data_IF_294611381228
#
_entry.id   IF_294611381228
#
_cell.length_a   1.000
_cell.length_b   1.000
_cell.length_c   1.000
_cell.angle_alpha   90.00
_cell.angle_beta   90.00
_cell.angle_gamma   90.00
#
_symmetry.space_group_name_H-M   'P 1'
#
loop_
_entity.id
_entity.type
_entity.pdbx_description
1 polymer ?
#
# COMPACT_ATOMS: atom_id res chain seq x y z
N UNK A 1 -5.31 -33.43 -10.29
CA UNK A 1 -6.10 -32.16 -10.03
C UNK A 1 -4.79 -31.43 -10.94
N UNK A 2 -4.79 -30.24 -11.57
CA UNK A 2 -4.28 -29.56 -12.44
C UNK A 2 -3.90 -28.26 -11.38
N UNK A 3 -2.12 -27.90 -11.38
CA UNK A 3 -1.59 -26.47 -10.78
C UNK A 3 -2.45 -25.53 -10.75
N UNK A 4 -3.53 -25.04 -12.19
CA UNK A 4 -4.41 -24.09 -11.85
C UNK A 4 -5.56 -24.49 -10.92
N UNK A 5 -6.28 -26.23 -11.02
CA UNK A 5 -7.28 -26.57 -10.01
C UNK A 5 -6.71 -26.15 -8.76
N UNK A 6 -5.63 -26.34 -8.44
CA UNK A 6 -5.22 -26.04 -6.92
C UNK A 6 -5.07 -25.20 -6.74
N UNK A 7 -4.75 -23.85 -7.49
CA UNK A 7 -4.29 -22.33 -7.36
C UNK A 7 -6.04 -22.10 -6.99
N UNK A 8 -6.78 -22.45 -7.51
CA UNK A 8 -8.28 -22.10 -7.60
C UNK A 8 -9.00 -22.44 -5.96
N UNK A 9 -8.63 -23.57 -5.83
CA UNK A 9 -8.99 -24.26 -4.44
C UNK A 9 -8.76 -23.54 -3.27
N UNK A 10 -7.29 -22.81 -3.44
CA UNK A 10 -6.91 -22.55 -2.49
C UNK A 10 -6.89 -21.05 -2.13
N UNK A 11 -7.24 -20.22 -3.24
CA UNK A 11 -7.81 -18.87 -3.31
C UNK A 11 -8.94 -18.37 -2.62
N UNK A 12 -10.40 -19.37 -2.80
CA UNK A 12 -11.36 -19.89 -2.61
C UNK A 12 -11.39 -19.92 -0.73
N UNK A 13 -10.24 -20.83 0.05
CA UNK A 13 -10.00 -20.61 0.70
C UNK A 13 -9.50 -19.46 1.60
N UNK A 14 -8.64 -18.83 1.32
CA UNK A 14 -8.17 -17.64 1.35
C UNK A 14 -9.14 -16.46 1.33
N UNK A 15 -9.97 -16.82 0.22
CA UNK A 15 -11.24 -15.45 0.39
C UNK A 15 -12.35 -15.59 1.34
N UNK A 16 -12.16 -16.97 2.34
CA UNK A 16 -13.50 -17.59 3.15
C UNK A 16 -13.02 -17.25 4.31
N UNK A 17 -11.05 -16.99 5.04
CA UNK A 17 -11.12 -16.29 5.58
C UNK A 17 -11.41 -15.15 6.02
N UNK A 18 -11.66 -14.53 4.75
CA UNK A 18 -12.26 -12.91 5.16
C UNK A 18 -11.01 -11.56 4.94
N UNK A 19 -11.30 -10.97 5.48
CA UNK A 19 -10.27 -9.59 5.24
C UNK A 19 -9.64 -9.38 6.74
N UNK A 20 -8.01 -9.08 6.06
CA UNK A 20 -7.17 -8.71 7.32
C UNK A 20 -7.55 -7.72 8.35
N UNK A 21 -7.32 -7.75 9.82
CA UNK A 21 -7.43 -6.67 10.15
C UNK A 21 -6.49 -5.24 9.74
N UNK A 22 -7.52 -4.35 10.27
CA UNK A 22 -6.96 -3.27 10.09
C UNK A 22 -5.81 -2.65 10.89
N UNK A 23 -4.35 -1.96 9.95
CA UNK A 23 -3.64 -2.24 10.59
C UNK A 23 -2.72 -0.41 10.61
N UNK A 24 -2.69 -0.01 11.37
CA UNK A 24 -1.90 1.47 11.36
C UNK A 24 -1.02 1.15 10.81
N UNK A 25 -0.81 2.21 9.70
CA UNK A 25 1.08 3.40 9.54
C UNK A 25 1.70 2.84 9.99
N UNK A 26 3.02 2.65 10.08
CA UNK A 26 3.84 3.30 10.99
C UNK A 26 4.15 4.55 11.44
N UNK A 27 3.94 5.42 10.92
CA UNK A 27 3.55 7.29 11.16
C UNK A 27 2.10 7.53 10.61
N UNK A 28 2.04 8.51 11.19
CA UNK A 28 0.85 9.65 10.65
C UNK A 28 1.60 10.07 9.67
N UNK A 29 0.44 10.80 8.65
CA UNK A 29 0.84 11.52 7.30
C UNK A 29 1.47 12.31 7.96
N UNK A 30 2.74 12.42 7.57
CA UNK A 30 3.72 14.20 8.00
C UNK A 30 4.34 14.41 6.99
N UNK A 31 5.21 15.45 6.97
CA UNK A 31 5.60 17.00 6.16
C UNK A 31 6.78 16.02 5.44
N UNK A 32 7.60 15.42 6.86
CA UNK A 32 8.92 15.15 5.58
C UNK A 32 8.81 14.05 4.86
N UNK A 33 7.95 12.98 4.96
CA UNK A 33 7.84 11.80 4.09
C UNK A 33 7.38 12.70 2.79
N UNK A 34 6.35 13.42 2.92
CA UNK A 34 5.58 14.32 1.85
C UNK A 34 6.84 14.57 0.69
N UNK A 35 7.78 15.67 1.30
CA UNK A 35 8.74 16.50 0.91
C UNK A 35 9.82 14.93 0.40
N UNK A 36 10.18 14.22 0.63
CA UNK A 36 11.05 13.53 0.10
C UNK A 36 10.55 12.62 -0.93
N UNK A 37 9.32 12.11 -1.13
CA UNK A 37 8.20 11.73 -2.10
C UNK A 37 8.43 13.02 -3.21
N UNK A 38 7.93 13.81 -3.29
CA UNK A 38 7.96 14.83 -3.59
C UNK A 38 9.35 15.29 -4.73
N UNK A 39 10.16 15.50 -4.22
CA UNK A 39 11.46 15.34 -4.18
C UNK A 39 11.94 13.97 -5.88
N UNK A 40 11.54 12.80 -5.41
CA UNK A 40 11.69 11.90 -5.72
C UNK A 40 11.18 11.82 -7.29
N UNK A 41 9.76 12.30 -6.82
CA UNK A 41 8.87 11.69 -8.42
C UNK A 41 9.06 13.12 -8.64
N UNK A 42 9.37 14.80 -8.57
CA UNK A 42 9.51 15.61 -9.33
C UNK A 42 8.23 16.36 -9.30
N UNK A 43 7.47 16.16 -8.69
CA UNK A 43 5.97 16.82 -8.34
C UNK A 43 6.13 18.25 -7.41
N UNK A 44 5.57 19.63 -8.10
CA UNK A 44 5.85 20.64 -7.70
C UNK A 44 4.74 21.10 -7.66
N UNK A 45 3.49 20.33 -7.46
CA UNK A 45 1.79 20.98 -6.68
C UNK A 45 2.29 21.72 -5.38
N UNK A 46 1.72 22.65 -5.45
CA UNK A 46 2.23 23.99 -4.13
C UNK A 46 1.41 23.25 -3.06
N UNK A 47 -0.26 22.73 -3.46
CA UNK A 47 -0.89 22.67 -2.37
C UNK A 47 -0.01 21.69 -1.17
N UNK A 48 1.09 21.02 -1.64
CA UNK A 48 1.69 19.44 -0.72
C UNK A 48 2.41 20.51 0.10
N UNK A 49 2.29 21.77 0.12
CA UNK A 49 3.79 22.45 0.44
C UNK A 49 3.75 23.84 1.30
N UNK A 50 2.85 24.16 0.58
CA UNK A 50 2.52 25.88 0.49
C UNK A 50 0.93 25.85 1.43
N UNK A 51 0.70 26.51 2.39
CA UNK A 51 -0.54 26.57 3.23
C UNK A 51 -1.21 27.09 2.52
N UNK A 52 -1.02 28.55 2.12
CA UNK A 52 -2.11 29.14 1.43
C UNK A 52 -2.53 28.69 0.05
N UNK A 53 -1.77 27.91 -1.04
CA UNK A 53 -2.13 27.70 -2.29
C UNK A 53 -2.88 26.69 -1.78
N UNK A 54 -2.94 25.89 -0.38
CA UNK A 54 -3.68 24.84 -0.67
C UNK A 54 -5.31 25.09 0.12
N UNK A 55 -5.14 26.04 0.72
CA UNK A 55 -6.42 26.93 1.34
C UNK A 55 -6.89 27.52 0.03
N UNK A 56 -6.22 28.30 -1.02
CA UNK A 56 -7.14 28.68 -2.51
C UNK A 56 -7.60 28.14 -3.29
N UNK A 57 -6.64 26.02 -3.10
CA UNK A 57 -7.54 25.59 -3.57
C UNK A 57 -8.42 24.79 -3.00
N UNK A 58 -8.99 24.97 -1.95
CA UNK A 58 -10.02 24.92 -0.90
C UNK A 58 -9.85 23.47 -0.01
N UNK A 59 -8.66 23.71 0.25
CA UNK A 59 -8.22 22.37 1.05
C UNK A 59 -8.00 22.87 2.70
N UNK A 60 -8.69 22.45 3.17
CA UNK A 60 -8.29 23.05 4.93
C UNK A 60 -6.78 23.73 5.34
N UNK A 61 -6.15 23.43 4.66
CA UNK A 61 -4.30 23.07 4.82
C UNK A 61 -3.70 22.36 4.05
N UNK A 62 -2.56 22.16 4.00
CA UNK A 62 -1.67 20.96 3.10
C UNK A 62 -2.20 19.73 3.73
N UNK A 63 -2.01 18.90 2.00
CA UNK A 63 -2.36 17.54 2.25
C UNK A 63 -1.24 16.88 1.51
N UNK A 64 -1.47 15.85 2.07
CA UNK A 64 -0.40 14.75 0.77
C UNK A 64 -0.89 14.73 -0.03
N UNK A 65 -0.21 14.06 -1.20
CA UNK A 65 -0.22 13.88 -2.46
C UNK A 65 -1.06 11.98 -2.11
N UNK A 66 -2.46 12.43 -3.12
CA UNK A 66 -3.33 10.79 -2.91
C UNK A 66 -2.20 9.69 -3.49
N UNK A 67 -1.47 9.99 -4.40
CA UNK A 67 -0.95 8.81 -4.95
C UNK A 67 0.19 8.00 -3.73
N UNK A 68 0.00 8.67 -2.51
CA UNK A 68 1.05 8.45 -1.39
C UNK A 68 0.34 7.31 -0.25
N UNK A 69 -1.10 6.95 -0.80
CA UNK A 69 -1.96 6.33 0.38
C UNK A 69 -1.09 4.95 1.06
N UNK A 70 -0.59 4.10 -0.18
CA UNK A 70 0.08 2.75 -0.06
C UNK A 70 1.14 2.94 0.93
N UNK A 71 2.03 4.06 0.56
CA UNK A 71 3.35 4.82 0.83
C UNK A 71 3.05 3.99 2.75
N UNK A 72 1.94 4.89 3.14
CA UNK A 72 1.78 5.42 4.56
C UNK A 72 1.95 3.53 5.17
N UNK A 73 1.60 2.59 4.51
CA UNK A 73 1.20 1.64 5.15
C UNK A 73 2.08 0.63 4.74
N UNK A 74 3.37 0.99 3.71
CA UNK A 74 4.36 -0.02 3.64
C UNK A 74 4.68 -0.80 4.39
N UNK A 75 5.37 -1.77 4.73
CA UNK A 75 6.03 -2.46 5.87
C UNK A 75 7.30 -2.45 5.88
N UNK A 76 7.89 -1.44 5.29
CA UNK A 76 9.35 -0.31 5.09
C UNK A 76 10.06 -1.16 5.14
N UNK A 77 11.54 -1.49 5.21
CA UNK A 77 12.82 -1.88 4.88
C UNK A 77 12.87 -3.28 6.10
N UNK A 78 12.74 -4.67 5.80
CA UNK A 78 12.61 -5.72 6.59
C UNK A 78 11.70 -5.54 7.45
N UNK A 79 10.71 -5.15 6.95
CA UNK A 79 9.12 -4.87 7.83
C UNK A 79 8.62 -6.77 6.98
N UNK A 80 7.52 -7.49 8.11
CA UNK A 80 7.24 -8.76 7.71
C UNK A 80 5.72 -8.40 7.41
N UNK A 81 5.04 -8.92 6.54
CA UNK A 81 3.73 -9.22 6.37
C UNK A 81 3.26 -9.53 7.73
N UNK A 82 1.95 -10.08 7.58
CA UNK A 82 1.14 -9.80 8.81
C UNK A 82 0.65 -11.58 8.17
N UNK A 83 0.28 -12.39 9.32
CA UNK A 83 0.18 -13.91 8.71
C UNK A 83 -1.36 -13.77 7.92
N UNK A 84 -2.47 -13.04 8.56
CA UNK A 84 -3.89 -12.67 7.93
C UNK A 84 -3.39 -11.84 7.02
N UNK A 85 -2.83 -11.40 6.50
CA UNK A 85 -3.01 -10.63 4.99
C UNK A 85 -2.74 -11.65 4.08
N UNK A 86 -4.37 -11.31 3.23
CA UNK A 86 -4.46 -12.32 2.01
C UNK A 86 -3.74 -12.22 0.94
N UNK A 87 -3.30 -11.25 0.18
CA UNK A 87 -2.36 -10.87 -0.19
C UNK A 87 -0.84 -11.91 -0.47
N UNK A 88 -0.67 -12.38 0.92
CA UNK A 88 0.71 -12.50 1.22
C UNK A 88 0.95 -14.20 1.16
N UNK A 89 -0.05 -14.78 1.13
CA UNK A 89 -0.54 -16.36 0.90
C UNK A 89 -0.89 -16.46 -0.36
N UNK A 90 -1.63 -15.30 -1.01
CA UNK A 90 -1.93 -15.66 -2.66
C UNK A 90 -0.70 -15.78 -3.55
N UNK A 91 -0.15 -14.71 -3.09
CA UNK A 91 1.97 -14.27 -3.73
C UNK A 91 2.55 -16.04 -3.39
N UNK A 92 2.39 -16.79 -2.07
CA UNK A 92 3.60 -17.68 -2.05
C UNK A 92 2.83 -18.57 -2.79
N UNK A 93 1.55 -18.98 -2.97
CA UNK A 93 0.64 -19.46 -3.49
C UNK A 93 1.45 -19.75 -5.43
N UNK A 94 1.18 -18.29 -6.17
CA UNK A 94 1.64 -18.24 -7.10
C UNK A 94 3.34 -18.73 -7.53
N UNK A 95 3.70 -18.42 -6.64
CA UNK A 95 5.57 -18.61 -6.27
C UNK A 95 5.83 -20.22 -6.47
N UNK A 96 4.95 -20.73 -5.26
CA UNK A 96 5.35 -22.29 -5.31
C UNK A 96 4.44 -23.46 -6.27
N UNK A 97 3.58 -22.60 -7.07
CA UNK A 97 3.20 -23.13 -8.58
C UNK A 97 3.97 -22.94 -10.09
N UNK A 98 5.09 -22.06 -9.78
CA UNK A 98 6.06 -21.67 -10.41
C UNK A 98 6.06 -20.40 -11.02
N UNK A 99 4.64 -19.67 -10.94
CA UNK A 99 4.44 -18.37 -11.40
C UNK A 99 5.00 -17.01 -10.60
N UNK A 100 6.65 -17.20 -10.64
CA UNK A 100 7.31 -16.37 -10.25
C UNK A 100 7.18 -15.07 -10.35
N UNK A 101 7.16 -13.68 -9.66
CA UNK A 101 7.04 -12.59 -9.64
C UNK A 101 5.55 -12.11 -10.01
N UNK A 102 4.33 -12.57 -9.50
CA UNK A 102 2.95 -12.01 -9.75
C UNK A 102 3.09 -11.56 -8.29
#
# INVERSE_FOLDING_TARGET
>A
MGAVDDIRTAAEKVKAEGKSKPRTGRHAVNQPMIDHWLDAIGDKNPIYVDEAAAKEAGHPGIVAPPAMIQVWTMMGLGGNRPDDDPLGKIITLFDDAGYIGV
#
